data_IF_571722727250
#
_entry.id   IF_571722727250
#
_cell.length_a   1.000
_cell.length_b   1.000
_cell.length_c   1.000
_cell.angle_alpha   90.00
_cell.angle_beta   90.00
_cell.angle_gamma   90.00
#
_symmetry.space_group_name_H-M   'P 1'
#
loop_
_entity.id
_entity.type
_entity.pdbx_description
1 polymer ?
#
# COMPACT_ATOMS: atom_id res chain seq x y z
N UNK A 1 -1.94 -7.76 -6.52
CA UNK A 1 -3.22 -7.57 -6.94
C UNK A 1 -3.49 -6.37 -6.92
N UNK A 2 -4.49 -5.57 -7.64
CA UNK A 2 -4.59 -4.07 -7.54
C UNK A 2 -5.13 -3.59 -5.88
N UNK A 3 -4.02 -2.64 -5.64
CA UNK A 3 -4.31 -2.26 -4.01
C UNK A 3 -6.08 -1.88 -3.50
N UNK A 4 -6.15 -2.07 -2.65
CA UNK A 4 -7.87 -1.77 -2.28
C UNK A 4 -8.12 -0.44 -2.23
N UNK A 5 -7.17 0.55 -2.06
CA UNK A 5 -7.07 2.06 -1.93
C UNK A 5 -6.96 2.84 -3.71
N UNK A 6 -7.26 1.94 -4.50
CA UNK A 6 -7.28 2.20 -5.74
C UNK A 6 -8.23 2.49 -6.81
N UNK A 7 -9.38 2.07 -5.47
CA UNK A 7 -10.91 2.24 -5.62
C UNK A 7 -11.30 3.55 -5.18
N UNK A 8 -12.29 4.22 -6.53
CA UNK A 8 -12.55 5.69 -6.15
C UNK A 8 -13.46 5.03 -4.73
N UNK A 9 -14.01 6.22 -3.79
CA UNK A 9 -14.73 6.49 -3.03
C UNK A 9 -14.12 5.64 -1.36
N UNK A 10 -12.71 4.97 -1.61
CA UNK A 10 -12.48 4.40 -0.35
C UNK A 10 -12.05 5.29 0.78
N UNK A 11 -11.39 6.52 0.39
CA UNK A 11 -11.15 7.36 0.79
C UNK A 11 -11.64 9.01 1.29
N UNK A 12 -11.60 9.90 1.51
CA UNK A 12 -11.28 11.25 1.30
C UNK A 12 -9.95 11.81 0.85
N UNK A 13 -9.85 11.32 -0.86
CA UNK A 13 -8.19 11.94 -1.44
C UNK A 13 -8.63 12.61 -2.72
N UNK A 14 -7.35 13.15 -2.90
CA UNK A 14 -7.51 14.20 -4.30
C UNK A 14 -7.24 12.75 -5.34
N UNK A 15 -7.15 11.83 -4.94
CA UNK A 15 -7.20 10.66 -6.05
C UNK A 15 -6.94 9.72 -5.55
N UNK A 16 -7.14 8.08 -5.89
CA UNK A 16 -7.12 6.86 -5.06
C UNK A 16 -6.13 6.59 -5.82
N UNK A 17 -5.25 5.20 -5.51
CA UNK A 17 -3.67 5.16 -5.86
C UNK A 17 -3.74 4.48 -6.81
N UNK A 18 -2.08 4.56 -7.99
CA UNK A 18 -2.78 4.00 -9.21
C UNK A 18 -2.29 2.89 -9.31
N UNK A 19 -3.02 2.20 -10.18
CA UNK A 19 -3.19 0.99 -10.06
C UNK A 19 -1.95 0.78 -11.70
N UNK A 20 -1.20 -0.19 -12.30
CA UNK A 20 -0.67 -0.38 -13.74
C UNK A 20 -1.00 -1.75 -14.00
N UNK A 21 -1.15 -1.98 -15.38
CA UNK A 21 -1.21 -3.35 -16.16
C UNK A 21 -0.60 -4.14 -15.89
N UNK A 22 -0.38 -5.00 -16.66
CA UNK A 22 0.92 -6.26 -16.54
C UNK A 22 2.17 -5.55 -16.97
N UNK A 23 2.22 -4.82 -17.91
CA UNK A 23 3.68 -4.12 -18.47
C UNK A 23 3.77 -2.81 -17.80
N UNK A 24 3.25 -2.86 -16.70
CA UNK A 24 3.42 -1.65 -15.68
C UNK A 24 3.39 -0.52 -16.24
N UNK A 25 2.51 -0.24 -17.11
CA UNK A 25 1.90 1.20 -17.55
C UNK A 25 0.64 1.31 -16.82
N UNK A 26 1.02 2.90 -16.23
CA UNK A 26 -0.53 3.49 -15.26
C UNK A 26 -1.78 3.36 -16.09
N UNK A 27 -2.67 2.83 -15.22
CA UNK A 27 -4.10 2.99 -15.64
C UNK A 27 -4.63 3.65 -15.23
N UNK A 28 -5.37 4.63 -16.34
CA UNK A 28 -6.36 5.98 -16.12
C UNK A 28 -7.50 5.25 -15.64
N UNK A 29 -8.34 4.24 -16.03
CA UNK A 29 -9.52 3.90 -15.41
C UNK A 29 -9.31 3.17 -13.86
N UNK A 30 -9.38 4.16 -12.96
CA UNK A 30 -9.67 3.73 -11.47
C UNK A 30 -11.04 2.40 -11.44
N UNK A 31 -11.66 2.20 -12.26
CA UNK A 31 -12.44 1.42 -11.70
C UNK A 31 -12.02 -0.11 -12.72
N UNK A 32 -11.11 -0.26 -13.17
CA UNK A 32 -10.18 -1.38 -14.05
C UNK A 32 -9.93 -2.58 -12.82
N UNK A 33 -10.67 -3.95 -13.54
CA UNK A 33 -10.95 -4.91 -12.75
C UNK A 33 -9.36 -5.18 -12.13
N UNK A 34 -9.61 -5.74 -11.08
CA UNK A 34 -8.20 -6.15 -9.88
C UNK A 34 -7.56 -7.74 -10.63
N UNK A 35 -6.53 -7.38 -10.97
CA UNK A 35 -5.70 -8.57 -11.31
C UNK A 35 -5.67 -10.04 -11.00
N UNK A 36 -5.51 -10.22 -9.20
CA UNK A 36 -6.26 -11.04 -8.74
C UNK A 36 -7.30 -12.19 -8.68
N UNK A 37 -8.55 -11.46 -9.55
CA UNK A 37 -9.86 -11.30 -9.74
C UNK A 37 -9.32 -12.24 -11.33
N UNK A 38 -10.68 -13.39 -11.42
CA UNK A 38 -10.38 -13.77 -13.22
C UNK A 38 -11.04 -12.36 -14.26
N UNK A 39 -10.33 -12.38 -15.58
CA UNK A 39 -10.05 -11.17 -16.57
C UNK A 39 -9.84 -10.30 -15.92
N UNK A 40 -9.36 -9.83 -14.70
CA UNK A 40 -8.73 -8.81 -14.36
C UNK A 40 -6.93 -8.29 -15.19
N UNK A 41 -7.24 -6.91 -14.91
CA UNK A 41 -5.99 -6.34 -15.85
C UNK A 41 -5.14 -5.07 -14.85
N UNK A 42 -5.98 -5.00 -14.01
CA UNK A 42 -5.01 -3.94 -12.74
C UNK A 42 -4.07 -4.18 -11.62
N UNK A 43 -2.97 -4.01 -11.64
CA UNK A 43 -2.14 -4.44 -10.49
C UNK A 43 -1.21 -3.36 -9.85
N UNK A 44 -0.29 -3.80 -8.75
CA UNK A 44 0.12 -2.93 -7.91
C UNK A 44 1.53 -2.60 -9.32
N UNK A 45 1.44 -0.91 -9.21
CA UNK A 45 2.46 -0.55 -10.19
C UNK A 45 4.23 -1.02 -9.59
N UNK A 46 5.19 -1.24 -10.42
CA UNK A 46 6.43 -1.47 -9.52
C UNK A 46 6.98 0.00 -8.53
N UNK A 47 6.28 0.75 -9.33
CA UNK A 47 7.36 2.46 -8.22
C UNK A 47 6.73 2.50 -7.34
N UNK A 48 5.75 1.32 -6.29
CA UNK A 48 5.02 1.26 -5.16
C UNK A 48 5.71 0.05 -4.58
N UNK A 49 7.20 0.19 -4.64
CA UNK A 49 8.35 -0.59 -4.01
C UNK A 49 8.97 -0.07 -3.04
N UNK A 50 9.56 -0.30 -2.15
CA UNK A 50 10.06 0.41 -0.90
C UNK A 50 11.71 0.82 -1.63
N UNK A 51 12.20 1.70 -1.11
CA UNK A 51 13.81 2.43 -1.90
C UNK A 51 14.33 2.61 -0.13
N UNK A 52 15.69 2.48 -0.09
CA UNK A 52 16.43 3.29 1.04
C UNK A 52 16.57 5.11 0.57
N UNK A 53 16.39 5.60 1.63
CA UNK A 53 17.41 7.23 1.65
C UNK A 53 18.16 7.27 1.75
N UNK A 54 18.84 6.13 3.27
CA UNK A 54 20.07 6.10 3.59
C UNK A 54 20.03 4.66 4.63
N UNK A 55 21.01 4.47 5.10
CA UNK A 55 21.19 3.49 6.04
C UNK A 55 19.98 3.26 7.13
N UNK A 56 19.51 4.70 7.69
CA UNK A 56 18.76 4.23 8.60
C UNK A 56 17.02 4.48 8.41
N UNK A 57 16.96 4.94 7.31
CA UNK A 57 15.26 5.14 6.65
C UNK A 57 15.55 4.71 5.30
N UNK A 58 13.92 4.20 5.63
CA UNK A 58 13.25 4.17 4.02
C UNK A 58 12.38 4.69 3.88
N UNK A 59 11.42 4.79 2.51
CA UNK A 59 10.19 4.71 2.36
C UNK A 59 9.71 3.51 1.47
N UNK A 60 8.51 3.62 1.79
CA UNK A 60 8.08 2.58 0.86
C UNK A 60 6.18 2.49 1.24
N UNK A 61 5.31 1.20 0.70
CA UNK A 61 4.26 1.26 0.60
C UNK A 61 3.69 -0.24 1.42
N UNK A 62 2.72 -0.13 2.46
CA UNK A 62 1.72 -1.26 3.08
C UNK A 62 0.44 -1.30 2.69
N UNK A 63 -0.13 -3.10 3.18
CA UNK A 63 -1.28 -3.07 3.31
C UNK A 63 -1.45 -2.97 4.98
N UNK A 64 -2.84 -2.41 5.12
CA UNK A 64 -2.83 -2.06 6.56
C UNK A 64 -4.00 -2.65 7.55
N UNK A 65 -3.97 -3.12 8.53
CA UNK A 65 -4.95 -3.26 9.18
C UNK A 65 -4.70 -2.77 11.00
N UNK A 66 -5.67 -1.40 10.86
CA UNK A 66 -5.52 -0.44 12.01
C UNK A 66 -6.50 -0.92 12.51
N UNK A 67 -6.12 -0.69 14.59
CA UNK A 67 -7.46 -0.99 15.31
C UNK A 67 -8.34 0.24 15.33
N UNK A 68 -9.74 0.16 15.71
CA UNK A 68 -10.36 0.92 15.82
C UNK A 68 -10.44 1.95 14.30
N UNK A 69 -10.01 1.50 13.43
CA UNK A 69 -9.92 1.97 12.10
C UNK A 69 -10.37 1.57 11.01
N UNK A 70 -11.17 2.41 10.07
CA UNK A 70 -11.45 1.05 8.46
C UNK A 70 -10.54 2.15 7.39
N UNK A 71 -10.93 1.67 6.12
CA UNK A 71 -10.18 1.71 5.15
C UNK A 71 -10.37 3.49 4.35
N UNK A 72 -11.83 4.10 5.50
CA UNK A 72 -11.81 5.90 4.96
C UNK A 72 -10.56 6.43 5.95
N UNK A 73 -10.42 5.78 6.79
CA UNK A 73 -9.08 6.46 7.99
C UNK A 73 -7.60 5.90 7.86
N UNK A 74 -7.37 5.13 6.80
CA UNK A 74 -5.76 4.58 6.34
C UNK A 74 -5.84 4.60 5.28
N UNK A 75 -6.67 4.65 4.20
CA UNK A 75 -6.20 4.74 2.55
C UNK A 75 -5.38 6.21 2.66
N UNK A 76 -4.00 5.51 1.39
CA UNK A 76 -3.29 6.79 1.21
C UNK A 76 -2.94 7.63 2.73
N UNK A 77 -3.02 7.48 3.69
CA UNK A 77 -2.37 7.80 5.08
C UNK A 77 -0.56 7.32 4.87
N UNK A 78 -0.22 8.31 5.66
CA UNK A 78 1.78 7.44 5.85
C UNK A 78 1.89 7.06 7.35
N UNK A 79 2.18 6.54 7.29
CA UNK A 79 2.88 6.26 9.00
C UNK A 79 4.44 6.07 8.80
N UNK A 80 4.88 6.33 10.12
CA UNK A 80 6.21 6.51 10.07
C UNK A 80 6.88 5.04 11.17
N UNK A 81 7.20 3.66 10.70
CA UNK A 81 7.28 3.07 11.43
C UNK A 81 8.95 3.03 11.82
N UNK A 82 9.32 2.87 13.62
CA UNK A 82 10.10 2.46 13.96
C UNK A 82 10.30 0.91 14.51
N UNK A 83 11.50 0.23 13.89
CA UNK A 83 11.63 -1.31 14.01
C UNK A 83 11.99 -1.07 15.64
N UNK A 84 11.58 -2.36 16.30
CA UNK A 84 11.94 -2.73 17.48
C UNK A 84 12.57 -4.01 17.60
N UNK A 85 12.77 -4.83 16.66
CA UNK A 85 13.22 -6.43 17.09
C UNK A 85 13.88 -6.50 15.33
N UNK A 86 14.36 -7.69 15.56
CA UNK A 86 15.37 -8.10 14.17
C UNK A 86 16.71 -7.21 13.72
N UNK A 87 17.09 -7.44 12.72
CA UNK A 87 18.41 -7.11 11.92
C UNK A 87 18.34 -5.13 11.77
N UNK A 88 17.31 -5.11 11.76
CA UNK A 88 16.85 -3.65 11.65
C UNK A 88 16.40 -2.66 12.82
N UNK A 89 16.47 -3.12 14.15
CA UNK A 89 15.97 -2.24 14.69
C UNK A 89 16.47 -1.21 15.20
N UNK A 90 15.90 0.10 15.58
CA UNK A 90 15.98 1.13 15.42
C UNK A 90 16.08 1.93 13.92
N UNK A 91 15.83 1.10 13.08
CA UNK A 91 15.88 1.77 11.71
C UNK A 91 14.59 2.44 11.49
N UNK A 92 13.93 3.12 10.46
CA UNK A 92 12.85 3.81 10.50
C UNK A 92 12.45 3.53 8.95
N UNK A 93 11.54 2.91 9.03
CA UNK A 93 10.53 2.96 7.58
C UNK A 93 9.33 4.02 7.19
N UNK A 94 8.97 4.97 6.22
CA UNK A 94 7.48 5.31 6.32
C UNK A 94 7.00 4.96 5.22
N UNK A 95 5.84 4.31 5.60
CA UNK A 95 4.91 4.20 4.31
C UNK A 95 3.64 4.52 4.01
N UNK A 96 3.48 4.51 2.73
CA UNK A 96 2.15 4.97 3.11
C UNK A 96 1.29 3.57 2.71
N UNK A 97 -0.25 3.76 3.34
CA UNK A 97 -0.61 2.69 3.08
C UNK A 97 -1.93 2.56 2.01
N UNK A 98 -1.98 1.55 1.10
CA UNK A 98 -1.90 1.52 -0.37
C UNK A 98 -3.11 0.04 -0.58
N UNK A 99 -3.30 -0.56 0.59
CA UNK A 99 -4.15 -1.49 0.67
C UNK A 99 -4.54 -1.88 2.02
N UNK A 100 -5.44 -2.77 1.83
CA UNK A 100 -6.13 -3.43 3.31
C UNK A 100 -6.02 -4.91 3.48
N UNK A 101 -5.16 -5.47 4.04
CA UNK A 101 -4.98 -6.66 4.29
C UNK A 101 -5.90 -7.45 5.54
N UNK A 102 -6.96 -8.28 4.67
CA UNK A 102 -8.46 -8.87 5.21
C UNK A 102 -8.10 -9.82 6.40
N UNK A 103 -7.29 -10.73 6.17
CA UNK A 103 -6.99 -11.66 7.01
C UNK A 103 -5.62 -11.19 8.40
N UNK A 104 -5.06 -9.68 8.21
CA UNK A 104 -4.33 -9.09 8.86
C UNK A 104 -4.68 -9.22 10.17
N UNK A 105 -3.69 -9.33 11.19
CA UNK A 105 -3.97 -9.06 12.52
C UNK A 105 -4.29 -7.37 13.23
N UNK A 106 -4.61 -6.83 14.49
CA UNK A 106 -4.89 -5.37 14.54
C UNK A 106 -3.42 -4.61 14.62
N UNK A 107 -3.66 -3.61 14.00
CA UNK A 107 -2.19 -2.66 13.81
C UNK A 107 -0.83 -3.53 13.27
N UNK A 108 -1.62 -4.14 11.88
CA UNK A 108 -0.57 -4.73 11.12
C UNK A 108 -0.30 -3.91 10.01
N UNK A 109 0.83 -3.87 9.29
CA UNK A 109 1.26 -3.65 8.31
C UNK A 109 2.04 -4.62 7.28
N UNK A 110 1.75 -4.80 6.51
CA UNK A 110 2.40 -6.07 5.65
C UNK A 110 3.08 -5.19 4.65
N UNK A 111 4.39 -5.05 4.62
CA UNK A 111 5.01 -4.59 3.90
C UNK A 111 5.23 -4.66 2.59
N UNK A 112 5.31 -4.08 1.50
CA UNK A 112 5.20 -4.34 0.11
C UNK A 112 6.86 -4.37 -0.43
N UNK A 113 7.64 -5.27 -1.10
CA UNK A 113 8.39 -5.42 -1.15
C UNK A 113 9.07 -6.41 -2.72
#
# INVERSE_FOLDING_TARGET
CKGSCGWSGKASVSSPIQSCDKSDNPLSNMAAKNGCESGGTAYMCSNQSPWAVNDTVAYGFAAVKLAGGTESSWCCACYKLTFTSGAVKGQTLIVQATNTGGDLGQNHFDLAM
#
